data_IF_716184360307
#
_entry.id   IF_716184360307
#
_cell.length_a   1.000
_cell.length_b   1.000
_cell.length_c   1.000
_cell.angle_alpha   90.00
_cell.angle_beta   90.00
_cell.angle_gamma   90.00
#
_symmetry.space_group_name_H-M   'P 1'
#
loop_
_entity.id
_entity.type
_entity.pdbx_description
1 polymer ?
#
# COMPACT_ATOMS: atom_id res chain seq x y z
N UNK A 1 31.78 8.01 0.83
CA UNK A 1 30.36 7.78 0.04
C UNK A 1 29.53 6.61 -0.42
N UNK A 2 29.65 5.61 0.61
CA UNK A 2 28.93 4.30 -0.12
C UNK A 2 27.81 3.82 -1.33
N UNK A 3 27.95 3.72 -1.98
CA UNK A 3 27.36 3.64 -3.64
C UNK A 3 26.36 2.69 -3.03
N UNK A 4 25.40 2.25 -3.46
CA UNK A 4 24.45 1.85 -3.37
C UNK A 4 23.62 1.34 -2.36
N UNK A 5 22.56 2.04 -1.62
CA UNK A 5 21.54 1.75 -1.11
C UNK A 5 20.25 1.65 -2.72
N UNK A 6 20.92 0.61 -3.40
CA UNK A 6 19.83 0.55 -4.79
C UNK A 6 18.76 -0.08 -3.55
N UNK A 7 17.81 1.06 -3.72
CA UNK A 7 15.78 0.72 -3.22
C UNK A 7 15.36 -0.07 -4.39
N UNK A 8 15.68 -1.47 -3.61
CA UNK A 8 15.20 -2.60 -4.65
C UNK A 8 13.67 -2.47 -4.90
N UNK A 9 13.39 -2.11 -5.66
CA UNK A 9 12.14 -2.10 -6.49
C UNK A 9 11.72 -2.93 -6.90
N UNK A 10 12.28 -4.27 -6.34
CA UNK A 10 12.10 -5.40 -6.41
C UNK A 10 10.94 -6.11 -5.87
N UNK A 11 9.96 -7.07 -6.39
CA UNK A 11 9.06 -7.53 -5.72
C UNK A 11 9.53 -8.84 -4.33
N UNK A 12 10.90 -8.89 -4.59
CA UNK A 12 11.70 -9.89 -3.74
C UNK A 12 11.38 -8.73 -2.29
N UNK A 13 11.32 -7.42 -2.15
CA UNK A 13 10.73 -6.52 -0.89
C UNK A 13 9.40 -6.85 -0.60
N UNK A 14 9.80 -7.36 0.82
CA UNK A 14 8.13 -8.21 1.29
C UNK A 14 7.34 -6.20 1.38
N UNK A 15 7.74 -5.11 1.54
CA UNK A 15 6.94 -3.74 1.99
C UNK A 15 6.51 -3.62 0.43
N UNK A 16 6.94 -3.72 -0.53
CA UNK A 16 6.94 -3.66 -1.92
C UNK A 16 5.83 -4.57 -2.19
N UNK A 17 5.84 -6.23 -2.26
CA UNK A 17 5.41 -6.93 -2.55
C UNK A 17 3.99 -6.88 -2.11
N UNK A 18 3.52 -6.39 -0.65
CA UNK A 18 2.37 -6.01 -0.14
C UNK A 18 2.29 -4.91 -0.80
N UNK A 19 2.38 -3.91 -0.54
CA UNK A 19 2.11 -2.23 -1.25
C UNK A 19 1.02 -2.62 -2.47
N UNK A 20 2.05 -3.42 -3.22
CA UNK A 20 1.54 -3.55 -4.83
C UNK A 20 0.07 -4.37 -5.09
N UNK A 21 -0.15 -5.53 -3.36
CA UNK A 21 -0.59 -6.26 -3.07
C UNK A 21 -2.17 -5.51 -3.09
N UNK A 22 -2.01 -4.39 -2.09
CA UNK A 22 -2.77 -3.89 -1.42
C UNK A 22 -3.45 -2.33 -2.58
N UNK A 23 -2.44 -1.75 -3.00
CA UNK A 23 -2.48 -0.56 -3.65
C UNK A 23 -3.07 -0.70 -5.02
N UNK A 24 -2.58 -1.79 -5.45
CA UNK A 24 -3.28 -1.78 -6.96
C UNK A 24 -4.51 -2.28 -7.37
N UNK A 25 -4.97 -3.53 -6.21
CA UNK A 25 -6.17 -3.73 -6.56
C UNK A 25 -7.13 -1.97 -6.32
N UNK A 26 -6.92 -1.57 -5.09
CA UNK A 26 -7.44 -0.39 -4.63
C UNK A 26 -8.22 0.51 -5.89
N UNK A 27 -7.11 1.09 -6.68
CA UNK A 27 -6.69 1.66 -7.71
C UNK A 27 -7.62 1.08 -8.97
N UNK A 28 -7.49 0.35 -8.94
CA UNK A 28 -8.66 -0.59 -10.15
C UNK A 28 -9.81 -0.57 -9.58
N UNK A 29 -10.33 -0.93 -8.38
CA UNK A 29 -11.53 -0.60 -7.87
C UNK A 29 -12.04 0.84 -7.72
N UNK A 30 -11.14 1.71 -7.47
CA UNK A 30 -11.54 3.48 -7.00
C UNK A 30 -11.44 3.46 -8.47
N UNK A 31 -11.02 3.33 -9.94
CA UNK A 31 -11.12 3.92 -10.71
C UNK A 31 -12.67 3.33 -11.76
N UNK A 32 -12.94 2.35 -10.90
CA UNK A 32 -14.32 1.41 -11.34
C UNK A 32 -15.22 2.35 -10.87
N UNK A 33 -15.32 2.44 -9.86
CA UNK A 33 -16.09 3.55 -8.74
C UNK A 33 -16.39 4.51 -9.55
N UNK A 34 -15.20 5.68 -10.21
CA UNK A 34 -15.04 6.55 -10.76
C UNK A 34 -15.93 7.04 -12.08
N UNK A 35 -15.58 5.81 -12.87
CA UNK A 35 -16.37 5.71 -13.98
C UNK A 35 -18.08 5.14 -14.24
N UNK A 36 -18.00 4.20 -13.61
CA UNK A 36 -19.26 3.52 -13.64
C UNK A 36 -20.68 4.05 -12.54
N UNK A 37 -19.91 4.79 -11.66
CA UNK A 37 -20.83 5.03 -10.71
C UNK A 37 -21.52 6.74 -10.69
N UNK A 38 -22.67 6.46 -11.31
CA UNK A 38 -23.55 7.90 -11.62
C UNK A 38 -23.44 9.01 -10.29
N UNK A 39 -23.28 8.98 -9.43
CA UNK A 39 -23.24 9.35 -7.87
C UNK A 39 -22.98 10.26 -8.39
N UNK A 40 -22.56 11.84 -7.56
CA UNK A 40 -22.44 12.69 -7.56
C UNK A 40 -20.99 12.92 -6.61
N UNK A 41 -20.90 11.73 -5.86
CA UNK A 41 -20.21 11.81 -4.69
C UNK A 41 -18.84 10.43 -5.25
N UNK A 42 -18.92 10.32 -6.47
CA UNK A 42 -18.14 8.86 -7.19
C UNK A 42 -16.81 9.14 -6.61
N UNK A 43 -15.84 10.47 -6.90
CA UNK A 43 -14.83 10.31 -6.32
C UNK A 43 -14.38 10.41 -5.12
N UNK A 44 -15.39 10.97 -4.05
CA UNK A 44 -15.51 10.51 -2.66
C UNK A 44 -14.54 9.20 -2.47
N UNK A 45 -15.98 8.39 -2.66
CA UNK A 45 -16.02 7.31 -2.82
C UNK A 45 -14.33 6.36 -3.43
N UNK A 46 -14.15 6.92 -4.60
CA UNK A 46 -13.11 6.18 -4.89
C UNK A 46 -11.75 6.64 -3.88
N UNK A 47 -11.69 7.99 -3.52
CA UNK A 47 -10.85 8.39 -2.72
C UNK A 47 -10.77 7.78 -0.99
N UNK A 48 -11.69 7.28 -0.85
CA UNK A 48 -11.97 6.84 0.43
C UNK A 48 -11.84 5.05 0.74
N UNK A 49 -11.62 4.86 -0.90
CA UNK A 49 -11.27 3.11 -1.20
C UNK A 49 -9.35 3.28 -1.16
N UNK A 50 -9.05 4.47 -1.52
CA UNK A 50 -7.66 4.65 -1.66
C UNK A 50 -7.28 4.27 -0.31
N UNK A 51 -7.65 5.90 0.42
CA UNK A 51 -7.50 5.73 2.27
C UNK A 51 -7.31 4.89 2.87
N UNK A 52 -8.19 4.22 2.77
CA UNK A 52 -8.36 2.49 3.54
C UNK A 52 -7.24 1.44 3.19
N UNK A 53 -7.48 1.48 1.96
CA UNK A 53 -5.43 0.65 1.28
C UNK A 53 -4.77 1.30 1.70
N UNK A 54 -4.39 2.62 1.56
CA UNK A 54 -3.20 3.04 2.11
C UNK A 54 -2.88 2.90 3.87
N UNK A 55 -3.85 3.31 4.61
CA UNK A 55 -3.69 3.20 6.27
C UNK A 55 -3.68 1.74 6.44
N UNK A 56 -4.65 0.66 5.69
CA UNK A 56 -4.16 -0.70 5.92
C UNK A 56 -2.59 -1.23 5.85
N UNK A 57 -2.53 -0.68 4.55
CA UNK A 57 -0.80 -0.64 4.40
C UNK A 57 0.52 -0.21 5.20
N UNK A 58 -0.22 0.97 5.76
CA UNK A 58 0.71 1.74 6.97
C UNK A 58 0.75 1.10 8.20
N UNK A 59 -0.49 0.75 8.63
CA UNK A 59 -1.23 -0.16 9.85
C UNK A 59 -0.07 -1.71 9.84
N UNK A 60 0.06 -2.11 8.74
CA UNK A 60 0.67 -3.46 8.46
C UNK A 60 2.19 -3.01 8.57
N UNK A 61 2.74 -2.22 7.72
CA UNK A 61 3.97 -1.90 7.72
C UNK A 61 4.54 -1.41 9.23
N UNK A 62 3.93 -0.94 10.39
CA UNK A 62 3.66 -0.80 11.84
C UNK A 62 4.42 -1.89 12.26
N UNK A 63 3.17 -2.62 12.15
CA UNK A 63 3.44 -4.29 13.10
C UNK A 63 4.61 -4.67 12.30
N UNK A 64 5.01 -4.66 11.37
CA UNK A 64 5.99 -5.92 10.67
C UNK A 64 7.21 -5.32 10.43
N UNK A 65 7.55 -3.70 10.79
CA UNK A 65 8.75 -3.62 11.53
C UNK A 65 8.80 -3.38 13.19
N UNK A 66 8.17 -3.46 13.86
CA UNK A 66 7.72 -3.91 15.01
C UNK A 66 8.14 -5.70 15.45
N UNK A 67 7.50 -6.26 14.30
CA UNK A 67 8.28 -7.56 14.91
C UNK A 67 9.53 -8.07 13.97
N UNK A 68 10.12 -7.54 13.48
CA UNK A 68 11.10 -7.50 12.18
C UNK A 68 12.33 -7.08 13.69
N UNK A 69 12.43 -6.23 14.46
CA UNK A 69 12.98 -5.12 15.41
C UNK A 69 12.75 -6.48 16.73
N UNK A 70 11.81 -7.10 16.72
CA UNK A 70 12.26 -7.96 17.89
C UNK A 70 12.60 -9.47 17.65
N UNK A 71 12.77 -9.56 16.04
CA UNK A 71 13.70 -11.06 15.76
C UNK A 71 15.18 -11.07 15.71
N UNK A 72 16.13 -9.67 15.83
CA UNK A 72 16.91 -9.49 15.67
C UNK A 72 17.49 -8.86 16.99
N UNK A 73 16.98 -9.01 17.42
CA UNK A 73 17.20 -9.11 19.65
C UNK A 73 17.19 -9.86 20.14
N UNK A 74 16.88 -10.97 19.57
CA UNK A 74 16.79 -12.39 20.45
C UNK A 74 17.82 -13.30 19.67
#
# INVERSE_FOLDING_TARGET
MNQTERYELSFRNPEVRVYAVMVLPAVLLSLLVIIFSRSDFNFMYGALIQFVALTGFYYWRFIYRRKEKRKNNG
#
